data_IF_740655789823
#
_entry.id   IF_740655789823
#
_cell.length_a   1.000
_cell.length_b   1.000
_cell.length_c   1.000
_cell.angle_alpha   90.00
_cell.angle_beta   90.00
_cell.angle_gamma   90.00
#
_symmetry.space_group_name_H-M   'P 1'
#
loop_
_entity.id
_entity.type
_entity.pdbx_description
1 polymer ?
#
# COMPACT_ATOMS: atom_id res chain seq x y z
N UNK A 1 -34.05 5.06 -2.00
CA UNK A 1 -33.23 5.12 -0.68
C UNK A 1 -33.37 6.24 -0.11
N UNK A 2 -33.71 5.41 1.19
CA UNK A 2 -34.04 6.67 2.25
C UNK A 2 -32.62 6.29 3.34
N UNK A 3 -31.76 7.45 3.25
CA UNK A 3 -30.31 7.39 4.02
C UNK A 3 -31.10 8.62 5.41
N UNK A 4 -30.07 7.90 6.11
CA UNK A 4 -29.98 8.34 7.45
C UNK A 4 -28.79 9.23 7.19
N UNK A 5 -28.27 10.28 8.03
CA UNK A 5 -27.22 11.58 8.11
C UNK A 5 -27.35 11.48 9.87
N UNK A 6 -25.65 11.31 9.96
CA UNK A 6 -25.33 11.73 11.32
C UNK A 6 -24.47 13.05 11.36
N UNK A 7 -24.95 13.68 11.73
CA UNK A 7 -24.43 15.10 11.87
C UNK A 7 -23.70 15.73 13.29
N UNK A 8 -22.78 16.33 13.06
CA UNK A 8 -21.68 16.75 14.14
C UNK A 8 -22.54 18.01 14.64
N UNK A 9 -21.91 18.62 16.01
CA UNK A 9 -22.38 19.20 16.77
C UNK A 9 -22.97 20.71 15.98
N UNK A 10 -22.04 21.06 15.21
CA UNK A 10 -22.50 22.22 13.84
C UNK A 10 -23.46 21.97 12.91
N UNK A 11 -23.90 20.73 13.14
CA UNK A 11 -25.40 20.31 11.79
C UNK A 11 -23.98 19.89 10.74
N UNK A 12 -23.26 19.50 10.47
CA UNK A 12 -22.96 18.87 9.36
C UNK A 12 -23.27 17.35 9.35
N UNK A 13 -23.21 17.17 8.16
CA UNK A 13 -22.84 15.57 8.32
C UNK A 13 -21.88 14.60 7.83
N UNK A 14 -21.64 13.69 8.78
CA UNK A 14 -20.35 13.51 8.99
C UNK A 14 -20.25 11.73 8.30
N UNK A 15 -21.73 11.05 9.02
CA UNK A 15 -21.48 10.17 8.84
C UNK A 15 -22.81 9.37 7.67
N UNK A 16 -23.29 8.60 7.25
CA UNK A 16 -24.34 7.96 6.96
C UNK A 16 -24.86 6.53 7.48
N UNK A 17 -25.86 5.99 7.93
CA UNK A 17 -26.80 4.81 7.96
C UNK A 17 -27.29 4.32 7.06
N UNK A 18 -27.04 3.43 6.55
CA UNK A 18 -28.11 2.55 5.35
C UNK A 18 -27.85 1.38 5.86
N UNK A 19 -28.89 0.16 5.66
CA UNK A 19 -28.86 -1.33 6.24
C UNK A 19 -27.83 -2.01 5.27
N UNK A 20 -27.41 -2.90 6.41
CA UNK A 20 -26.44 -4.04 5.42
C UNK A 20 -25.96 -4.56 4.48
N UNK A 21 -27.44 -4.72 3.72
CA UNK A 21 -27.89 -5.00 2.41
C UNK A 21 -27.60 -4.42 1.48
N UNK A 22 -28.09 -2.83 1.54
CA UNK A 22 -27.41 -1.88 0.71
C UNK A 22 -26.40 -1.76 0.12
N UNK A 23 -25.54 -1.63 1.49
CA UNK A 23 -23.75 -1.73 1.52
C UNK A 23 -23.07 -2.70 0.46
N UNK A 24 -23.60 -4.37 1.09
CA UNK A 24 -23.34 -5.14 -0.14
C UNK A 24 -23.63 -5.24 -1.74
N UNK A 25 -24.97 -4.43 -1.60
CA UNK A 25 -25.36 -4.16 -3.08
C UNK A 25 -24.70 -3.14 -3.92
N UNK A 26 -24.46 -2.18 -3.21
CA UNK A 26 -23.44 -1.28 -3.64
C UNK A 26 -22.38 -1.38 -3.85
N UNK A 27 -21.39 -2.45 -3.01
CA UNK A 27 -20.10 -2.61 -2.92
C UNK A 27 -19.69 -4.18 -4.32
N UNK A 28 -20.88 -4.81 -4.23
CA UNK A 28 -20.50 -5.62 -5.24
C UNK A 28 -20.74 -5.54 -6.51
N UNK A 29 -22.06 -4.05 -6.92
CA UNK A 29 -22.02 -3.41 -8.14
C UNK A 29 -20.68 -2.46 -8.49
N UNK A 30 -19.69 -2.56 -7.53
CA UNK A 30 -18.73 -1.62 -7.78
C UNK A 30 -17.43 -2.65 -7.41
N UNK A 31 -17.47 -3.96 -7.65
CA UNK A 31 -16.69 -4.77 -7.22
C UNK A 31 -15.01 -4.02 -7.77
N UNK A 32 -14.98 -3.68 -9.54
CA UNK A 32 -14.46 -3.10 -10.58
C UNK A 32 -13.61 -1.75 -9.30
N UNK A 33 -14.08 -1.23 -8.60
CA UNK A 33 -13.35 0.00 -8.01
C UNK A 33 -11.83 -1.07 -7.25
N UNK A 34 -12.12 -2.16 -7.04
CA UNK A 34 -11.36 -2.90 -5.82
C UNK A 34 -9.71 -3.15 -6.78
N UNK A 35 -10.05 -3.15 -8.27
CA UNK A 35 -9.04 -3.31 -9.02
C UNK A 35 -8.17 -1.92 -9.64
N UNK A 36 -8.67 -0.63 -9.56
CA UNK A 36 -8.07 0.40 -9.91
C UNK A 36 -6.62 0.49 -9.18
N UNK A 37 -6.34 -0.06 -7.79
CA UNK A 37 -4.71 0.10 -7.29
C UNK A 37 -4.15 -0.88 -7.32
N UNK A 38 -4.43 -1.80 -7.71
CA UNK A 38 -4.34 -3.00 -7.74
C UNK A 38 -2.49 -3.19 -8.67
N UNK A 39 -1.66 -3.81 -8.28
CA UNK A 39 -0.73 -3.55 -8.84
C UNK A 39 -0.51 -4.90 -9.72
N UNK A 40 -1.19 -4.25 -11.40
CA UNK A 40 -0.59 -5.52 -12.44
C UNK A 40 0.14 -6.55 -12.70
N UNK A 41 1.37 -6.11 -11.83
CA UNK A 41 2.50 -7.10 -11.90
C UNK A 41 3.14 -6.82 -10.51
N UNK A 42 3.45 -8.06 -9.58
CA UNK A 42 4.58 -7.98 -8.05
C UNK A 42 5.43 -7.04 -8.69
N UNK A 43 6.22 -6.58 -8.04
CA UNK A 43 7.05 -5.86 -8.13
C UNK A 43 8.73 -6.65 -7.87
N UNK A 44 8.47 -8.15 -7.28
CA UNK A 44 9.56 -9.05 -6.99
C UNK A 44 9.44 -9.43 -8.41
N UNK A 45 8.09 -10.29 -9.07
CA UNK A 45 8.24 -10.85 -10.40
C UNK A 45 8.76 -9.62 -11.65
N UNK A 46 8.70 -8.06 -11.67
CA UNK A 46 9.44 -6.73 -11.94
C UNK A 46 10.67 -7.03 -12.18
N UNK A 47 11.39 -7.56 -10.89
CA UNK A 47 13.00 -6.23 -10.54
C UNK A 47 13.24 -7.73 -9.98
N UNK A 48 12.93 -9.11 -10.03
CA UNK A 48 14.01 -10.60 -9.99
C UNK A 48 14.66 -10.62 -11.25
N UNK A 49 16.15 -10.85 -10.38
CA UNK A 49 17.25 -10.95 -12.05
C UNK A 49 17.55 -9.71 -12.43
N UNK A 50 16.82 -8.49 -12.27
CA UNK A 50 17.65 -7.58 -12.96
C UNK A 50 19.18 -6.91 -12.37
N UNK A 51 19.37 -7.10 -11.27
CA UNK A 51 20.46 -6.81 -10.11
C UNK A 51 21.51 -7.80 -11.04
N UNK A 52 22.78 -6.63 -11.95
CA UNK A 52 23.88 -7.47 -11.78
C UNK A 52 24.43 -8.25 -10.80
N UNK A 53 25.22 -9.49 -10.48
CA UNK A 53 25.80 -9.62 -9.85
C UNK A 53 26.70 -9.34 -9.32
N UNK A 54 27.82 -8.22 -10.15
CA UNK A 54 28.38 -7.48 -10.16
C UNK A 54 28.51 -6.60 -9.10
N UNK A 55 27.71 -5.87 -9.68
CA UNK A 55 26.87 -4.64 -8.99
C UNK A 55 26.72 -4.68 -7.16
N UNK A 56 25.65 -6.14 -7.08
CA UNK A 56 25.53 -6.59 -5.92
C UNK A 56 26.85 -6.78 -4.96
N UNK A 57 27.76 -7.71 -5.52
CA UNK A 57 29.01 -7.38 -4.57
C UNK A 57 30.01 -6.29 -4.47
N UNK A 58 29.64 -5.53 -5.23
CA UNK A 58 30.00 -3.91 -5.10
C UNK A 58 29.60 -2.73 -3.96
N UNK A 59 28.13 -3.30 -3.77
CA UNK A 59 27.25 -2.74 -2.75
C UNK A 59 27.78 -3.54 -1.48
N UNK A 60 27.89 -4.58 -1.60
CA UNK A 60 28.51 -5.65 -0.23
C UNK A 60 29.90 -5.63 0.20
N UNK A 61 30.54 -5.19 -0.72
CA UNK A 61 31.64 -4.75 -0.43
C UNK A 61 32.19 -3.40 -0.01
N UNK A 62 31.27 -2.49 -0.33
CA UNK A 62 30.95 -1.43 0.33
C UNK A 62 30.58 -1.19 1.34
N UNK A 63 29.09 -1.81 1.79
CA UNK A 63 28.48 -1.54 3.25
C UNK A 63 29.35 -2.75 4.28
N UNK A 64 30.80 -3.78 3.75
CA UNK A 64 31.24 -4.49 4.28
C UNK A 64 32.28 -3.18 5.32
N UNK A 65 32.86 -2.80 4.38
CA UNK A 65 34.00 -1.61 4.54
C UNK A 65 33.96 -1.35 5.18
N UNK A 66 31.94 -0.10 4.90
CA UNK A 66 31.90 1.28 6.09
C UNK A 66 31.89 0.51 7.22
N UNK A 67 31.31 -0.69 7.51
CA UNK A 67 30.95 -1.33 8.91
C UNK A 67 32.49 -1.87 9.52
N UNK A 68 33.37 -2.04 9.02
CA UNK A 68 34.78 -2.49 9.69
C UNK A 68 34.91 -1.18 9.80
N UNK A 69 35.01 0.03 9.42
CA UNK A 69 35.38 1.05 10.04
C UNK A 69 34.73 1.68 10.49
N UNK A 70 33.89 1.86 10.46
CA UNK A 70 32.57 2.35 12.11
C UNK A 70 32.95 1.44 13.05
N UNK A 71 33.21 -0.07 13.19
CA UNK A 71 33.67 -0.52 14.91
C UNK A 71 35.10 -0.34 14.99
N UNK A 72 36.29 -0.17 14.04
CA UNK A 72 37.75 0.29 14.02
C UNK A 72 37.71 1.70 14.79
N UNK A 73 36.61 2.31 14.33
CA UNK A 73 36.83 3.36 15.43
C UNK A 73 36.03 3.94 16.59
N UNK A 74 35.54 3.02 17.23
CA UNK A 74 34.69 2.81 18.38
C UNK A 74 35.67 1.92 19.73
#
# INVERSE_FOLDING_TARGET
MDVQYLSDAQGRHTAIVIPIEEWNTITAKHEELKMIGAPKQKLSEKYAGKLPSTLADELQHYVTQTRTEWNSSI
#
